data_IF_242483498970
#
_entry.id   IF_242483498970
#
_cell.length_a   1.000
_cell.length_b   1.000
_cell.length_c   1.000
_cell.angle_alpha   90.00
_cell.angle_beta   90.00
_cell.angle_gamma   90.00
#
_symmetry.space_group_name_H-M   'P 1'
#
loop_
_entity.id
_entity.type
_entity.pdbx_description
1 polymer ?
#
# COMPACT_ATOMS: atom_id res chain seq x y z
N UNK A 1 2.33 12.04 -2.21
CA UNK A 1 1.63 12.04 -3.31
C UNK A 1 0.05 12.01 -3.28
N UNK A 2 -0.27 13.45 -3.48
CA UNK A 2 -1.98 13.43 -2.87
C UNK A 2 -2.95 13.49 -3.92
N UNK A 3 -4.25 12.86 -3.89
CA UNK A 3 -5.14 12.71 -5.00
C UNK A 3 -6.18 14.11 -4.37
N UNK A 4 -6.57 14.21 -5.14
CA UNK A 4 -7.62 15.61 -4.85
C UNK A 4 -8.93 15.63 -5.61
N UNK A 5 -10.00 15.47 -5.38
CA UNK A 5 -10.99 15.56 -5.74
C UNK A 5 -12.37 17.12 -5.70
N UNK A 6 -13.04 17.74 -6.62
CA UNK A 6 -13.68 18.25 -6.27
C UNK A 6 -15.04 17.81 -5.62
N UNK A 7 -15.35 18.56 -4.37
CA UNK A 7 -16.45 17.93 -3.12
C UNK A 7 -17.50 19.04 -2.93
N UNK A 8 -18.32 19.09 -2.53
CA UNK A 8 -19.20 20.20 -2.34
C UNK A 8 -19.26 20.65 -0.81
N UNK A 9 -19.54 21.59 -0.75
CA UNK A 9 -19.08 22.16 1.03
C UNK A 9 -20.56 21.98 1.71
N UNK A 10 -20.24 22.03 3.44
CA UNK A 10 -20.94 21.90 4.26
C UNK A 10 -22.10 20.54 4.06
N UNK A 11 -21.65 19.81 3.67
CA UNK A 11 -22.14 18.32 3.58
C UNK A 11 -21.22 17.22 4.04
N UNK A 12 -22.23 15.97 5.09
CA UNK A 12 -21.57 15.53 5.86
C UNK A 12 -20.78 14.14 5.23
N UNK A 13 -21.21 14.16 4.06
CA UNK A 13 -20.59 13.04 3.16
C UNK A 13 -19.86 13.49 1.67
N UNK A 14 -18.70 13.03 1.61
CA UNK A 14 -18.16 13.38 0.62
C UNK A 14 -19.25 13.22 -1.08
N UNK A 15 -19.60 14.54 -1.83
CA UNK A 15 -20.72 14.59 -2.81
C UNK A 15 -19.33 15.02 -3.92
N UNK A 16 -19.12 14.90 -5.03
CA UNK A 16 -18.38 15.32 -5.82
C UNK A 16 -19.45 15.50 -7.34
N UNK A 17 -19.01 16.64 -8.00
CA UNK A 17 -19.65 17.07 -9.24
C UNK A 17 -19.00 16.20 -10.48
N UNK A 18 -20.52 15.56 -10.92
CA UNK A 18 -20.34 14.67 -11.84
C UNK A 18 -20.49 15.56 -13.49
N UNK A 19 -20.26 14.56 -14.27
CA UNK A 19 -19.91 15.32 -15.56
C UNK A 19 -19.95 14.74 -16.26
N UNK A 20 -20.87 14.65 -17.60
CA UNK A 20 -21.44 14.07 -18.92
C UNK A 20 -19.53 13.87 -19.81
N UNK A 21 -19.56 12.90 -20.11
CA UNK A 21 -18.33 12.69 -20.96
C UNK A 21 -18.64 12.23 -22.48
N UNK A 22 -20.31 12.29 -22.29
CA UNK A 22 -20.32 12.36 -24.36
C UNK A 22 -21.80 13.37 -24.06
N UNK A 23 -21.75 13.72 -25.41
CA UNK A 23 -23.16 14.32 -25.63
C UNK A 23 -24.37 13.92 -25.86
N UNK A 24 -24.86 12.79 -25.37
CA UNK A 24 -26.10 12.21 -25.39
C UNK A 24 -25.67 12.03 -23.64
N UNK A 25 -25.57 12.32 -22.22
CA UNK A 25 -25.44 12.64 -21.25
C UNK A 25 -25.45 10.72 -20.95
N UNK A 26 -24.90 10.05 -21.13
CA UNK A 26 -25.52 8.77 -21.12
C UNK A 26 -23.91 8.08 -20.16
N UNK A 27 -22.80 9.21 -20.18
CA UNK A 27 -21.63 8.80 -19.67
C UNK A 27 -20.94 9.86 -18.88
N UNK A 28 -21.25 9.03 -17.38
CA UNK A 28 -20.57 9.95 -16.57
C UNK A 28 -19.18 10.10 -15.98
N UNK A 29 -18.55 11.14 -16.16
CA UNK A 29 -17.00 11.36 -15.00
C UNK A 29 -16.90 11.87 -14.22
N UNK A 30 -15.87 12.18 -13.19
CA UNK A 30 -15.77 12.80 -12.43
C UNK A 30 -14.47 13.43 -11.89
N UNK A 31 -14.11 14.80 -12.05
CA UNK A 31 -12.55 15.23 -11.88
C UNK A 31 -11.73 14.98 -10.79
N UNK A 32 -10.82 14.37 -11.03
CA UNK A 32 -9.67 13.89 -10.36
C UNK A 32 -8.16 14.61 -10.66
N UNK A 33 -7.73 14.88 -9.41
CA UNK A 33 -6.56 16.25 -9.47
C UNK A 33 -5.02 15.77 -8.99
N UNK A 34 -3.83 15.32 -9.17
CA UNK A 34 -2.43 14.90 -9.02
C UNK A 34 -2.20 16.46 -7.96
N UNK A 35 -2.88 17.51 -7.97
CA UNK A 35 -2.38 18.46 -7.08
C UNK A 35 -3.55 19.54 -6.39
N UNK A 36 -3.48 19.92 -5.57
CA UNK A 36 -4.18 20.56 -4.92
C UNK A 36 -4.35 22.13 -5.98
N UNK A 37 -3.03 22.86 -6.71
CA UNK A 37 -3.28 24.07 -7.08
C UNK A 37 -4.68 23.53 -8.32
N UNK A 38 -3.80 22.52 -9.00
CA UNK A 38 -5.10 22.56 -10.44
C UNK A 38 -5.92 22.27 -10.11
N UNK A 39 -6.59 21.58 -8.75
CA UNK A 39 -8.16 21.11 -8.20
C UNK A 39 -8.43 22.67 -8.34
N UNK A 40 -7.63 23.64 -7.08
CA UNK A 40 -8.17 25.13 -7.10
C UNK A 40 -8.58 25.85 -7.94
N UNK A 41 -7.33 25.87 -9.02
CA UNK A 41 -7.66 26.21 -10.51
C UNK A 41 -8.98 26.12 -11.07
N UNK A 42 -9.37 25.08 -11.42
CA UNK A 42 -10.12 24.47 -12.24
C UNK A 42 -12.03 24.89 -11.23
N UNK A 43 -12.19 25.07 -10.06
CA UNK A 43 -13.02 25.45 -9.68
C UNK A 43 -13.46 26.68 -9.46
N UNK A 44 -11.95 27.62 -9.79
CA UNK A 44 -11.83 29.41 -9.79
C UNK A 44 -12.34 29.16 -11.45
N UNK A 45 -11.72 28.43 -12.58
CA UNK A 45 -12.28 28.66 -14.16
C UNK A 45 -14.10 27.97 -14.01
N UNK A 46 -14.27 27.48 -12.98
CA UNK A 46 -15.56 27.09 -13.13
C UNK A 46 -17.06 27.94 -12.52
N UNK A 47 -16.33 28.92 -12.07
CA UNK A 47 -17.17 29.61 -11.21
C UNK A 47 -17.84 28.80 -9.72
N UNK A 48 -16.83 27.46 -9.44
CA UNK A 48 -17.76 26.89 -7.82
C UNK A 48 -17.00 27.32 -6.75
N UNK A 49 -16.49 28.22 -6.64
CA UNK A 49 -15.63 28.66 -5.29
C UNK A 49 -16.77 28.41 -4.32
N UNK A 50 -18.02 29.59 -4.47
CA UNK A 50 -19.22 29.39 -3.78
C UNK A 50 -19.47 27.90 -3.39
N UNK A 51 -19.72 27.04 -3.84
CA UNK A 51 -20.75 25.89 -4.09
C UNK A 51 -19.25 24.34 -3.49
N UNK A 52 -18.45 24.55 -4.14
CA UNK A 52 -17.65 23.63 -4.09
C UNK A 52 -16.27 23.83 -3.16
N UNK A 53 -15.27 23.06 -3.03
CA UNK A 53 -13.96 23.02 -2.45
C UNK A 53 -12.99 21.63 -2.76
N UNK A 54 -11.95 21.83 -2.54
CA UNK A 54 -10.92 20.44 -2.42
C UNK A 54 -10.69 19.82 -1.69
N UNK A 55 -11.18 18.58 -1.65
CA UNK A 55 -11.36 17.65 -0.75
C UNK A 55 -9.48 16.67 -1.40
N UNK A 56 -8.71 16.59 -0.44
CA UNK A 56 -7.70 15.58 -0.62
C UNK A 56 -7.99 13.99 0.43
N UNK A 57 -7.23 13.12 -0.90
CA UNK A 57 -7.76 11.47 -0.57
C UNK A 57 -6.72 10.63 -0.25
N UNK A 58 -6.47 10.16 0.77
CA UNK A 58 -5.33 8.92 0.97
C UNK A 58 -5.84 7.94 0.11
N UNK A 59 -4.46 7.37 -0.78
CA UNK A 59 -4.50 6.26 -1.55
C UNK A 59 -6.19 5.25 -0.75
N UNK A 60 -6.08 4.89 0.31
CA UNK A 60 -7.58 4.13 0.60
C UNK A 60 -8.19 4.65 0.76
N UNK A 61 -8.71 5.81 0.95
CA UNK A 61 -9.99 6.70 0.82
C UNK A 61 -10.68 6.77 -0.83
N UNK A 62 -9.41 7.02 -1.47
CA UNK A 62 -9.71 7.53 -2.88
C UNK A 62 -10.17 5.87 -3.52
N UNK A 63 -9.93 5.14 -3.34
CA UNK A 63 -10.10 3.71 -3.14
C UNK A 63 -11.46 3.17 -2.81
N UNK A 64 -11.63 3.12 -1.87
CA UNK A 64 -13.37 3.13 -1.00
C UNK A 64 -14.52 4.47 -1.76
N UNK A 65 -14.29 5.52 -2.34
CA UNK A 65 -14.75 6.36 -2.67
C UNK A 65 -14.74 6.03 -4.41
N UNK A 66 -13.67 5.96 -5.09
CA UNK A 66 -14.34 5.29 -6.34
C UNK A 66 -14.67 4.15 -6.92
N UNK A 67 -14.72 3.03 -5.55
CA UNK A 67 -15.80 1.72 -5.62
C UNK A 67 -17.33 2.52 -5.68
N UNK A 68 -17.42 3.36 -5.08
CA UNK A 68 -18.80 4.07 -4.19
C UNK A 68 -19.15 4.99 -5.68
N UNK A 69 -18.87 5.18 -6.33
CA UNK A 69 -18.79 6.29 -7.44
C UNK A 69 -19.27 5.42 -8.60
N UNK A 70 -18.33 4.52 -8.82
CA UNK A 70 -18.34 3.16 -10.00
C UNK A 70 -20.42 2.40 -9.70
N UNK A 71 -20.39 2.20 -8.43
CA UNK A 71 -21.63 1.86 -8.06
C UNK A 71 -22.97 2.96 -8.07
N UNK A 72 -22.91 4.11 -8.23
CA UNK A 72 -23.48 4.91 -8.50
C UNK A 72 -23.70 5.33 -9.73
N UNK A 73 -22.96 4.75 -10.86
CA UNK A 73 -23.16 5.09 -12.38
C UNK A 73 -22.39 5.67 -13.14
N UNK A 74 -21.44 6.30 -12.26
CA UNK A 74 -19.60 6.90 -12.75
C UNK A 74 -18.83 5.98 -13.79
N UNK A 75 -18.48 6.46 -15.13
CA UNK A 75 -17.74 5.49 -15.46
C UNK A 75 -16.77 5.98 -15.64
N UNK A 76 -15.81 7.03 -16.01
CA UNK A 76 -14.58 7.78 -16.23
C UNK A 76 -14.30 8.47 -14.81
N UNK A 77 -12.65 8.62 -14.82
CA UNK A 77 -11.90 10.13 -14.30
C UNK A 77 -11.40 10.76 -15.62
N UNK A 78 -11.76 12.06 -15.37
CA UNK A 78 -10.95 12.95 -15.80
C UNK A 78 -9.73 13.53 -15.06
N UNK A 79 -8.60 13.09 -15.30
CA UNK A 79 -7.53 13.50 -14.92
C UNK A 79 -7.16 14.56 -14.89
N UNK A 80 -6.50 15.59 -14.14
CA UNK A 80 -6.11 16.72 -14.49
C UNK A 80 -7.13 18.02 -15.56
N UNK A 81 -8.54 17.60 -15.71
CA UNK A 81 -8.95 18.69 -16.63
C UNK A 81 -8.53 20.21 -16.81
N UNK A 82 -8.68 20.14 -17.72
CA UNK A 82 -8.83 21.99 -17.84
C UNK A 82 -10.03 22.62 -18.34
N UNK A 83 -10.72 23.22 -17.64
CA UNK A 83 -12.34 24.04 -17.86
C UNK A 83 -12.65 24.91 -18.69
N UNK A 84 -11.50 25.25 -19.40
CA UNK A 84 -11.18 26.16 -20.49
C UNK A 84 -11.07 25.63 -21.63
N UNK A 85 -11.06 24.38 -21.70
CA UNK A 85 -10.45 23.17 -22.56
C UNK A 85 -11.83 22.64 -22.78
N UNK A 86 -12.31 21.63 -22.16
CA UNK A 86 -13.80 21.48 -22.10
C UNK A 86 -14.82 22.57 -22.70
N UNK A 87 -14.63 23.44 -22.14
CA UNK A 87 -15.62 24.98 -22.87
C UNK A 87 -15.49 25.09 -24.76
N UNK A 88 -14.23 24.59 -25.01
CA UNK A 88 -13.87 24.79 -26.32
C UNK A 88 -14.14 23.19 -26.87
N UNK A 89 -14.46 22.18 -26.21
CA UNK A 89 -14.82 20.83 -26.59
C UNK A 89 -13.44 19.64 -26.97
N UNK A 90 -12.60 20.40 -26.38
CA UNK A 90 -10.86 19.90 -26.24
C UNK A 90 -11.69 18.53 -25.31
N UNK A 91 -11.18 17.17 -26.28
CA UNK A 91 -10.78 15.93 -25.75
C UNK A 91 -9.90 16.39 -23.90
N UNK A 92 -10.37 15.31 -23.37
CA UNK A 92 -9.68 15.88 -21.85
C UNK A 92 -9.13 13.81 -21.61
N UNK A 93 -8.54 13.90 -20.68
CA UNK A 93 -7.73 12.81 -20.39
C UNK A 93 -8.54 12.17 -19.25
N UNK A 94 -9.14 10.92 -19.60
CA UNK A 94 -10.15 10.01 -19.10
C UNK A 94 -9.73 8.84 -18.75
N UNK A 95 -9.77 8.04 -17.66
CA UNK A 95 -9.53 7.01 -16.74
C UNK A 95 -11.42 6.15 -17.13
N UNK A 96 -11.44 4.87 -17.73
CA UNK A 96 -12.16 3.61 -16.89
C UNK A 96 -12.12 3.22 -15.76
N UNK A 97 -13.21 3.51 -14.68
CA UNK A 97 -12.78 3.19 -13.47
C UNK A 97 -12.91 1.83 -13.40
N UNK A 98 -13.65 0.64 -14.20
CA UNK A 98 -13.94 -0.59 -14.24
C UNK A 98 -12.42 -0.95 -14.89
N UNK A 99 -11.79 -0.70 -16.11
CA UNK A 99 -10.44 -1.02 -16.31
C UNK A 99 -9.45 -1.08 -15.12
N UNK A 100 -9.67 0.52 -14.56
CA UNK A 100 -8.52 0.73 -13.58
C UNK A 100 -8.52 -0.39 -12.49
N UNK A 101 -9.69 -0.87 -12.11
CA UNK A 101 -10.11 -1.29 -10.98
C UNK A 101 -10.01 -2.53 -10.94
N UNK A 102 -10.04 -3.99 -12.17
CA UNK A 102 -9.94 -5.06 -12.59
C UNK A 102 -8.20 -5.00 -13.09
N UNK A 103 -7.27 -4.36 -13.57
CA UNK A 103 -5.86 -3.88 -13.29
C UNK A 103 -5.41 -4.08 -11.86
N UNK A 104 -5.84 -2.93 -10.77
CA UNK A 104 -5.39 -3.24 -9.61
C UNK A 104 -6.06 -4.56 -9.29
N UNK A 105 -7.14 -5.34 -9.22
CA UNK A 105 -7.13 -6.63 -8.66
C UNK A 105 -6.25 -7.75 -9.13
N UNK A 106 -5.93 -7.91 -10.72
CA UNK A 106 -4.86 -8.56 -11.20
C UNK A 106 -3.41 -8.25 -10.36
N UNK A 107 -3.13 -7.18 -9.92
CA UNK A 107 -1.61 -6.58 -9.57
C UNK A 107 -1.75 -7.58 -8.30
N UNK A 108 -2.63 -7.25 -7.52
CA UNK A 108 -3.22 -7.88 -5.64
C UNK A 108 -3.49 -9.15 -5.67
N UNK A 109 -3.97 -9.79 -6.78
CA UNK A 109 -4.15 -11.19 -7.11
C UNK A 109 -2.28 -11.60 -7.30
N UNK A 110 -1.67 -11.28 -8.18
CA UNK A 110 -0.32 -11.62 -8.52
C UNK A 110 0.51 -11.19 -7.44
N UNK A 111 -0.14 -10.34 -6.47
CA UNK A 111 1.16 -10.27 -5.22
C UNK A 111 0.22 -11.04 -4.10
N UNK A 112 -0.72 -12.03 -4.18
CA UNK A 112 -0.66 -12.38 -3.02
C UNK A 112 -0.60 -14.30 -3.17
N UNK A 113 -0.60 -14.43 -4.64
CA UNK A 113 0.33 -15.84 -5.60
C UNK A 113 1.27 -16.11 -5.43
N UNK A 114 2.44 -14.65 -5.06
CA UNK A 114 3.88 -14.74 -5.09
C UNK A 114 4.31 -15.56 -3.71
N UNK A 115 4.80 -16.72 -3.88
CA UNK A 115 5.47 -16.98 -2.74
C UNK A 115 6.08 -16.46 -1.79
N UNK A 116 6.03 -16.51 -0.27
CA UNK A 116 6.94 -15.65 0.21
C UNK A 116 8.17 -15.64 0.17
N UNK A 117 9.09 -14.82 0.44
CA UNK A 117 10.52 -14.72 0.12
C UNK A 117 11.22 -15.76 0.94
N UNK A 118 12.40 -16.46 0.23
CA UNK A 118 12.47 -17.61 1.26
C UNK A 118 13.05 -16.63 2.71
N UNK A 119 13.00 -17.45 3.55
CA UNK A 119 13.58 -16.58 5.12
C UNK A 119 15.04 -16.48 4.73
N UNK A 120 14.93 -15.19 5.31
CA UNK A 120 17.26 -15.03 5.32
C UNK A 120 17.55 -16.13 6.25
N UNK A 121 18.61 -16.68 5.60
CA UNK A 121 19.26 -17.43 6.42
C UNK A 121 20.80 -17.02 7.03
N UNK A 122 20.89 -17.34 8.30
CA UNK A 122 22.10 -16.55 8.92
C UNK A 122 22.74 -17.68 9.43
N UNK A 123 24.23 -17.73 8.88
CA UNK A 123 25.55 -19.08 9.72
C UNK A 123 25.54 -17.99 11.05
N UNK A 124 25.35 -18.74 12.17
CA UNK A 124 25.72 -18.86 13.14
C UNK A 124 26.64 -20.11 13.96
N UNK A 125 27.81 -19.49 14.47
CA UNK A 125 29.25 -20.48 14.78
C UNK A 125 28.21 -21.27 15.95
N UNK A 126 28.49 -22.47 16.41
CA UNK A 126 27.74 -22.92 17.22
C UNK A 126 28.97 -23.36 18.35
N UNK A 127 28.53 -23.79 19.67
CA UNK A 127 29.59 -24.32 20.32
C UNK A 127 28.69 -25.91 21.03
N UNK A 128 29.68 -27.03 20.49
CA UNK A 128 28.73 -28.27 20.83
C UNK A 128 29.97 -28.86 22.43
N UNK A 129 29.26 -28.87 23.10
CA UNK A 129 29.63 -29.65 24.30
C UNK A 129 29.53 -31.29 24.43
N UNK A 130 30.23 -31.47 25.22
CA UNK A 130 29.93 -33.59 24.89
C UNK A 130 30.07 -33.81 27.13
N UNK A 131 28.93 -34.46 27.03
CA UNK A 131 28.77 -34.51 28.35
C UNK A 131 29.33 -36.28 28.73
N UNK A 132 30.78 -36.55 29.04
CA UNK A 132 31.30 -38.02 29.15
C UNK A 132 30.72 -38.64 30.12
N UNK A 133 29.84 -38.44 31.06
CA UNK A 133 29.22 -38.96 32.10
C UNK A 133 27.72 -39.68 31.82
N UNK A 134 27.11 -38.72 30.65
CA UNK A 134 25.85 -38.94 30.28
C UNK A 134 26.00 -39.47 28.63
N UNK A 135 27.14 -39.57 27.98
CA UNK A 135 26.84 -39.14 26.85
C UNK A 135 26.25 -38.23 25.58
N UNK A 136 25.64 -37.45 26.16
CA UNK A 136 25.02 -36.10 25.26
C UNK A 136 25.78 -35.39 24.91
N UNK A 137 25.43 -34.68 23.89
CA UNK A 137 26.05 -33.42 23.14
C UNK A 137 24.70 -32.37 23.70
N UNK A 138 25.58 -31.34 23.79
CA UNK A 138 25.30 -30.03 24.45
C UNK A 138 25.01 -29.26 22.47
N UNK A 139 24.23 -28.34 22.01
CA UNK A 139 24.66 -27.07 21.49
C UNK A 139 24.16 -25.99 21.36
N UNK A 140 25.42 -25.04 21.50
CA UNK A 140 24.81 -23.47 21.94
C UNK A 140 25.35 -22.35 21.25
N UNK A 141 24.85 -21.17 20.49
CA UNK A 141 25.43 -19.94 20.01
C UNK A 141 26.74 -20.28 20.92
N UNK A 142 28.08 -20.02 19.98
CA UNK A 142 28.89 -19.56 20.28
C UNK A 142 29.14 -18.06 21.56
N UNK A 143 29.86 -17.60 22.69
CA UNK A 143 30.38 -17.01 23.48
C UNK A 143 29.01 -16.70 24.67
N UNK A 144 28.10 -17.69 24.76
CA UNK A 144 28.09 -17.96 25.96
C UNK A 144 28.30 -18.70 26.88
N UNK A 145 28.40 -18.49 28.41
CA UNK A 145 28.84 -19.40 29.27
C UNK A 145 28.44 -21.06 29.42
N UNK A 146 29.95 -21.39 29.33
CA UNK A 146 29.45 -23.22 29.32
C UNK A 146 28.75 -23.59 29.87
N UNK A 147 28.11 -24.40 29.42
CA UNK A 147 27.33 -25.63 30.64
C UNK A 147 27.73 -26.08 31.33
N UNK A 148 27.09 -26.71 32.56
CA UNK A 148 27.49 -27.67 33.41
C UNK A 148 26.91 -28.87 33.34
N UNK A 149 27.61 -29.52 32.96
CA UNK A 149 26.59 -31.19 33.43
C UNK A 149 27.37 -31.91 34.60
N UNK A 150 26.31 -32.52 35.29
CA UNK A 150 26.86 -33.17 36.23
C UNK A 150 27.48 -32.66 37.43
N UNK A 151 27.37 -31.44 37.73
CA UNK A 151 27.80 -30.85 38.49
C UNK A 151 29.35 -30.20 38.55
N UNK A 152 29.94 -30.38 37.26
CA UNK A 152 31.09 -30.28 36.46
C UNK A 152 31.20 -29.45 35.35
N UNK A 153 31.97 -28.67 35.23
CA UNK A 153 32.15 -27.93 33.95
C UNK A 153 32.58 -28.52 32.77
N UNK A 154 31.93 -28.72 31.66
CA UNK A 154 32.08 -29.30 30.55
C UNK A 154 33.66 -29.25 29.51
N UNK A 155 34.50 -29.74 29.29
CA UNK A 155 35.59 -29.54 28.37
C UNK A 155 35.50 -28.94 27.30
N UNK A 156 36.70 -28.12 26.54
CA UNK A 156 36.72 -27.39 25.64
C UNK A 156 35.78 -27.80 24.83
N UNK A 157 34.90 -27.02 24.08
CA UNK A 157 33.74 -27.31 22.97
C UNK A 157 34.71 -27.40 21.26
N UNK A 158 34.20 -28.15 20.61
CA UNK A 158 33.74 -28.54 19.23
C UNK A 158 33.43 -27.25 18.65
N UNK A 159 33.88 -26.77 17.56
CA UNK A 159 33.38 -25.21 17.03
C UNK A 159 32.87 -25.35 15.40
N UNK A 160 31.54 -25.86 15.83
CA UNK A 160 30.57 -25.93 14.01
C UNK A 160 30.12 -24.44 13.48
N UNK A 161 29.44 -24.79 12.04
CA UNK A 161 28.83 -23.31 11.74
C UNK A 161 27.26 -24.15 11.28
N UNK A 162 26.48 -23.30 12.12
CA UNK A 162 24.80 -23.71 11.92
C UNK A 162 24.20 -22.89 10.46
N UNK A 163 23.85 -23.08 9.57
CA UNK A 163 23.13 -22.25 8.92
C UNK A 163 20.85 -22.40 9.84
N UNK A 164 20.96 -21.42 9.85
CA UNK A 164 19.65 -21.06 10.32
C UNK A 164 18.57 -20.16 10.24
N UNK A 165 17.26 -20.36 9.55
CA UNK A 165 16.56 -19.13 8.94
C UNK A 165 16.73 -17.98 10.41
N UNK A 166 16.70 -16.58 9.84
CA UNK A 166 17.17 -15.48 10.48
C UNK A 166 15.68 -15.31 11.49
N UNK A 167 15.50 -15.26 12.38
CA UNK A 167 14.28 -14.93 13.30
C UNK A 167 14.66 -13.66 14.44
N UNK A 168 14.56 -12.19 13.20
CA UNK A 168 14.37 -11.30 13.82
C UNK A 168 13.72 -11.33 14.92
N UNK A 169 14.78 -10.22 16.25
CA UNK A 169 13.92 -9.97 17.24
C UNK A 169 12.93 -8.68 17.01
N UNK A 170 11.74 -9.32 17.17
CA UNK A 170 10.76 -8.68 17.61
C UNK A 170 10.63 -7.74 18.80
N UNK A 171 11.41 -6.65 18.49
CA UNK A 171 11.08 -5.65 19.27
C UNK A 171 10.14 -5.02 20.31
N UNK A 172 9.30 -6.02 21.42
CA UNK A 172 8.17 -5.19 21.66
C UNK A 172 8.07 -3.87 21.98
N UNK A 173 7.97 -2.87 21.65
CA UNK A 173 7.92 -1.61 22.68
C UNK A 173 6.51 -1.34 23.65
#
# INVERSE_FOLDING_TARGET
>A
MGIYVIAKKNVADLQTAVFYADEDGQEEAVAVFTSDDRARVYISDSDWDQTETVAELTPIDFLQWLTSIRGKGTQFLAVNPVRDDQDQGIAQPVLNIEEQLLELAAVLEGKLEAPAPPPRMETQEVEIFHCEKRGEFLRQPAGRTAPACCDQEMQQPAVDKVTIPYRGRVSSA
#
